data_IF_336578260163
#
_entry.id   IF_336578260163
#
_cell.length_a   1.000
_cell.length_b   1.000
_cell.length_c   1.000
_cell.angle_alpha   90.00
_cell.angle_beta   90.00
_cell.angle_gamma   90.00
#
_symmetry.space_group_name_H-M   'P 1'
#
loop_
_entity.id
_entity.type
_entity.pdbx_description
1 polymer ?
#
# COMPACT_ATOMS: atom_id res chain seq x y z
N UNK A 1 -9.12 27.18 22.94
CA UNK A 1 -7.65 27.01 23.25
C UNK A 1 -7.08 25.56 22.17
N UNK A 2 -7.10 25.99 21.31
CA UNK A 2 -6.73 24.22 20.34
C UNK A 2 -5.46 24.25 20.91
N UNK A 3 -4.85 22.78 20.88
CA UNK A 3 -3.71 21.91 21.22
C UNK A 3 -3.00 22.31 20.57
N UNK A 4 -1.61 22.61 20.39
CA UNK A 4 -0.64 22.82 20.18
C UNK A 4 -0.12 21.43 19.22
N UNK A 5 0.29 21.41 17.50
CA UNK A 5 0.47 20.34 16.62
C UNK A 5 1.22 19.67 17.53
N UNK A 6 2.17 19.51 18.28
CA UNK A 6 3.11 18.81 19.03
C UNK A 6 2.32 17.85 19.85
N UNK A 7 1.43 19.29 20.91
CA UNK A 7 0.79 18.00 21.79
C UNK A 7 -0.22 17.06 21.07
N UNK A 8 -1.08 17.61 19.67
CA UNK A 8 -1.74 16.83 19.15
C UNK A 8 -1.43 15.33 18.17
N UNK A 9 -0.03 15.83 17.93
CA UNK A 9 1.07 14.30 17.55
C UNK A 9 0.92 13.33 19.02
N UNK A 10 1.70 14.02 19.71
CA UNK A 10 1.72 13.13 21.25
C UNK A 10 0.82 12.33 21.50
N UNK A 11 -0.32 13.07 21.59
CA UNK A 11 -1.41 12.33 22.41
C UNK A 11 -1.76 11.15 21.02
N UNK A 12 -1.94 11.22 19.44
CA UNK A 12 -2.26 10.56 18.84
C UNK A 12 -0.99 9.02 19.22
N UNK A 13 0.01 9.46 19.19
CA UNK A 13 1.11 8.65 19.27
C UNK A 13 0.75 7.84 20.72
N UNK A 14 0.60 8.24 22.39
CA UNK A 14 -0.15 7.85 23.20
C UNK A 14 -1.60 6.63 22.89
N UNK A 15 -2.19 7.01 22.22
CA UNK A 15 -3.69 7.04 21.89
C UNK A 15 -3.58 5.28 21.59
N UNK A 16 -2.38 5.44 20.00
CA UNK A 16 -2.15 4.35 19.13
C UNK A 16 -1.52 3.34 20.51
N UNK A 17 -0.29 3.80 20.66
CA UNK A 17 0.16 2.95 21.77
C UNK A 17 -0.63 2.28 22.52
N UNK A 18 -2.07 3.15 23.71
CA UNK A 18 -2.25 2.59 24.32
C UNK A 18 -2.95 1.79 24.24
N UNK A 19 -3.75 1.96 22.47
CA UNK A 19 -4.99 0.89 21.96
C UNK A 19 -4.05 -0.62 21.62
N UNK A 20 -2.83 -0.43 21.41
CA UNK A 20 -2.08 -1.22 20.64
C UNK A 20 -2.01 -2.18 21.63
N UNK A 21 -1.01 -1.59 22.91
CA UNK A 21 -1.25 -2.66 23.97
C UNK A 21 -2.04 -3.38 24.39
N UNK A 22 -3.41 -2.80 24.72
CA UNK A 22 -4.13 -3.38 25.22
C UNK A 22 -5.31 -4.52 24.41
N UNK A 23 -5.08 -4.04 23.20
CA UNK A 23 -5.20 -5.21 21.87
C UNK A 23 -4.41 -6.48 22.12
N UNK A 24 -2.92 -5.97 22.59
CA UNK A 24 -2.07 -7.20 22.51
C UNK A 24 -2.17 -8.10 24.21
N UNK A 25 -2.33 -7.09 24.78
CA UNK A 25 -2.74 -8.33 26.43
C UNK A 25 -4.27 -8.88 26.06
N UNK A 26 -5.39 -8.25 25.36
CA UNK A 26 -6.47 -9.08 25.32
C UNK A 26 -6.51 -9.67 24.54
N UNK A 27 -5.75 -10.09 23.25
CA UNK A 27 -5.52 -11.30 22.61
C UNK A 27 -4.72 -12.11 22.68
N UNK A 28 -3.75 -12.04 23.96
CA UNK A 28 -3.01 -12.85 24.66
C UNK A 28 -2.23 -13.11 23.24
N UNK A 29 -1.20 -11.65 23.11
CA UNK A 29 -0.37 -11.78 22.19
C UNK A 29 0.98 -13.19 22.19
N UNK A 30 0.25 -14.60 21.69
CA UNK A 30 1.25 -15.72 21.29
C UNK A 30 2.50 -15.50 20.42
N UNK A 31 3.60 -15.27 21.03
CA UNK A 31 4.86 -14.67 20.30
C UNK A 31 5.40 -16.02 19.65
N UNK A 32 5.14 -16.80 20.07
CA UNK A 32 5.41 -18.27 19.62
C UNK A 32 5.36 -18.81 18.22
N UNK A 33 6.62 -19.02 17.40
CA UNK A 33 6.82 -19.23 16.25
C UNK A 33 5.14 -20.29 15.70
N UNK A 34 4.56 -20.25 14.54
CA UNK A 34 3.35 -20.43 14.00
C UNK A 34 2.33 -20.62 14.68
N UNK A 35 2.09 -18.58 15.40
CA UNK A 35 1.27 -18.67 16.20
C UNK A 35 -0.32 -17.20 15.48
N UNK A 36 -0.67 -16.66 15.95
CA UNK A 36 -1.37 -15.48 15.56
C UNK A 36 -0.43 -14.14 15.43
N UNK A 37 1.01 -14.29 16.09
CA UNK A 37 1.83 -13.43 15.64
C UNK A 37 2.70 -13.47 14.35
N UNK A 38 2.98 -14.93 13.64
CA UNK A 38 3.09 -14.70 11.79
C UNK A 38 2.05 -14.58 10.95
N UNK A 39 0.60 -14.53 11.28
CA UNK A 39 -0.55 -13.79 10.79
C UNK A 39 -0.76 -12.66 10.77
N UNK A 40 -0.41 -12.04 11.88
CA UNK A 40 0.00 -10.52 11.68
C UNK A 40 0.82 -10.21 10.74
N UNK A 41 2.10 -10.47 10.98
CA UNK A 41 2.84 -10.41 10.32
C UNK A 41 2.96 -10.19 8.63
N UNK A 42 1.89 -11.72 7.96
CA UNK A 42 1.79 -11.93 6.84
C UNK A 42 0.26 -10.70 6.32
N UNK A 43 -0.74 -10.36 7.36
CA UNK A 43 -1.77 -9.27 7.11
C UNK A 43 -0.88 -7.80 6.91
N UNK A 44 0.03 -7.63 7.76
CA UNK A 44 0.80 -6.28 7.32
C UNK A 44 1.54 -6.55 6.20
N UNK A 45 2.16 -7.66 5.62
CA UNK A 45 2.95 -8.04 4.59
C UNK A 45 2.11 -7.59 2.67
N UNK A 46 0.84 -8.49 3.23
CA UNK A 46 0.00 -8.26 2.13
C UNK A 46 -0.74 -7.15 1.87
N UNK A 47 -1.14 -5.99 2.88
CA UNK A 47 -1.16 -4.44 2.78
C UNK A 47 0.22 -4.07 2.45
N UNK A 48 0.76 -3.45 2.77
CA UNK A 48 2.36 -2.97 2.70
C UNK A 48 2.85 -3.48 1.53
N UNK A 49 2.84 -4.37 0.58
CA UNK A 49 3.35 -4.80 -0.74
C UNK A 49 2.44 -3.82 -1.71
N UNK A 50 0.91 -4.23 -1.85
CA UNK A 50 -0.06 -3.39 -2.91
C UNK A 50 0.43 -1.47 -3.17
N UNK A 51 0.27 -1.34 -1.57
CA UNK A 51 0.89 0.14 -1.15
C UNK A 51 2.13 0.49 -2.00
N UNK A 52 3.59 0.05 -1.26
CA UNK A 52 4.86 -0.23 -1.91
C UNK A 52 5.09 0.32 -3.62
N UNK A 53 3.65 -0.71 -4.02
CA UNK A 53 3.76 -0.75 -5.62
C UNK A 53 3.02 0.37 -5.73
N UNK A 54 2.33 1.11 -5.36
CA UNK A 54 1.50 2.30 -5.87
C UNK A 54 2.50 3.26 -5.69
N UNK A 55 3.27 3.22 -4.25
CA UNK A 55 3.92 4.69 -4.30
C UNK A 55 5.40 4.16 -5.38
N UNK A 56 5.67 3.26 -5.90
CA UNK A 56 6.72 2.97 -6.67
C UNK A 56 6.63 3.20 -8.07
N UNK A 57 5.78 2.91 -8.35
CA UNK A 57 4.83 3.34 -9.99
C UNK A 57 4.71 4.26 -10.02
N UNK A 58 4.37 4.77 -9.44
CA UNK A 58 3.85 6.45 -9.22
C UNK A 58 5.35 7.70 -9.09
N UNK A 59 5.88 7.29 -8.44
CA UNK A 59 7.80 7.72 -8.46
C UNK A 59 8.55 7.44 -9.85
N UNK A 60 8.47 6.40 -10.45
CA UNK A 60 8.97 6.32 -11.59
C UNK A 60 8.60 6.35 -12.58
N UNK A 61 7.28 6.79 -12.88
CA UNK A 61 6.02 7.15 -14.39
C UNK A 61 6.26 8.46 -13.94
N UNK A 62 6.76 9.60 -12.43
CA UNK A 62 6.92 10.96 -12.50
C UNK A 62 8.43 11.48 -12.71
N UNK A 63 9.54 10.17 -12.68
CA UNK A 63 10.94 10.52 -12.49
C UNK A 63 11.26 11.63 -11.36
N UNK A 64 10.69 11.37 -9.94
CA UNK A 64 10.63 11.74 -9.06
C UNK A 64 10.06 13.35 -8.97
N UNK A 65 9.52 14.08 -10.44
CA UNK A 65 9.41 15.40 -10.47
C UNK A 65 7.92 15.50 -10.01
N UNK A 66 7.58 15.90 -9.14
CA UNK A 66 6.23 16.23 -8.70
C UNK A 66 5.51 18.01 -8.91
N UNK A 67 5.96 18.66 -9.77
CA UNK A 67 5.67 19.67 -10.39
C UNK A 67 5.67 20.60 -8.94
N UNK A 68 4.60 21.08 -8.40
CA UNK A 68 4.40 21.96 -7.59
C UNK A 68 3.59 20.82 -6.56
N UNK A 69 3.87 21.14 -5.22
CA UNK A 69 3.78 19.96 -3.93
C UNK A 69 2.89 21.26 -3.44
N UNK A 70 2.40 22.27 -3.38
CA UNK A 70 1.24 23.04 -3.13
C UNK A 70 -0.32 21.99 -3.77
N UNK A 71 -0.38 20.91 -4.31
CA UNK A 71 -1.37 19.95 -5.31
C UNK A 71 -1.19 19.22 -4.24
N UNK A 72 -0.44 18.79 -2.85
CA UNK A 72 -0.52 17.39 -2.04
C UNK A 72 -1.33 17.99 -0.98
N UNK A 73 -1.56 19.38 -0.64
CA UNK A 73 -2.55 20.00 0.24
C UNK A 73 -3.40 20.34 -0.49
N UNK A 74 -4.00 20.33 -1.98
CA UNK A 74 -5.24 20.41 -2.42
C UNK A 74 -6.10 19.11 -2.09
N UNK A 75 -7.18 19.68 -1.03
CA UNK A 75 -8.33 18.86 -1.08
C UNK A 75 -9.30 18.33 -2.15
N UNK A 76 -9.11 19.29 -3.11
CA UNK A 76 -10.01 19.13 -4.67
C UNK A 76 -9.46 18.20 -5.49
N UNK A 77 -8.07 17.42 -5.09
CA UNK A 77 -7.45 16.90 -6.26
C UNK A 77 -7.36 15.44 -5.44
N UNK A 78 -7.93 14.07 -5.74
CA UNK A 78 -8.19 13.37 -5.02
C UNK A 78 -8.03 12.41 -6.74
N UNK A 79 -6.84 11.50 -6.04
CA UNK A 79 -6.31 10.54 -7.49
C UNK A 79 -6.65 9.01 -6.99
N UNK A 80 -8.32 8.53 -7.04
CA UNK A 80 -8.81 7.54 -7.11
C UNK A 80 -8.19 5.76 -7.26
N UNK A 81 -7.39 6.80 -8.57
CA UNK A 81 -6.39 5.51 -8.79
C UNK A 81 -5.54 4.39 -8.24
N UNK A 82 -5.26 5.13 -7.63
CA UNK A 82 -3.88 4.50 -6.34
C UNK A 82 -4.67 3.48 -5.29
N UNK A 83 -5.61 3.96 -4.75
CA UNK A 83 -6.29 3.67 -3.87
C UNK A 83 -7.75 2.21 -4.66
N UNK A 84 -8.09 2.69 -6.03
CA UNK A 84 -8.66 1.11 -6.73
C UNK A 84 -7.47 0.23 -6.68
N UNK A 85 -6.05 0.75 -7.47
CA UNK A 85 -5.17 -0.41 -8.02
C UNK A 85 -4.69 -1.11 -6.48
N UNK A 86 -4.43 -0.48 -5.44
CA UNK A 86 -4.59 -1.03 -4.15
C UNK A 86 -5.61 -1.61 -3.28
N UNK A 87 -6.76 -1.33 -3.69
CA UNK A 87 -7.64 -2.07 -3.39
C UNK A 87 -7.92 -3.67 -4.03
N UNK A 88 -7.49 -3.13 -5.08
CA UNK A 88 -8.28 -4.54 -6.57
C UNK A 88 -6.99 -5.40 -6.12
N UNK A 89 -5.57 -4.82 -6.31
CA UNK A 89 -4.16 -6.06 -6.32
C UNK A 89 -4.21 -6.68 -4.51
N UNK A 90 -4.85 -5.81 -3.53
CA UNK A 90 -5.16 -6.58 -2.62
C UNK A 90 -6.00 -7.81 -2.20
N UNK A 91 -7.31 -7.11 -2.77
CA UNK A 91 -8.25 -8.33 -3.37
C UNK A 91 -7.85 -9.64 -3.66
N UNK A 92 -7.41 -9.46 -4.96
CA UNK A 92 -7.09 -10.54 -5.81
C UNK A 92 -6.00 -11.42 -5.69
N UNK A 93 -5.05 -10.44 -5.08
CA UNK A 93 -3.50 -11.34 -4.73
C UNK A 93 -4.46 -12.19 -3.52
N UNK A 94 -4.67 -11.58 -2.44
CA UNK A 94 -5.54 -12.48 -1.62
C UNK A 94 -6.32 -13.72 -1.65
N UNK A 95 -7.17 -13.58 -2.75
CA UNK A 95 -7.92 -14.54 -2.61
C UNK A 95 -7.22 -15.34 -3.75
N UNK A 96 -6.35 -15.33 -4.65
CA UNK A 96 -5.57 -16.17 -5.51
C UNK A 96 -4.50 -16.92 -4.76
N UNK A 97 -3.79 -16.40 -4.27
CA UNK A 97 -2.35 -16.43 -3.32
C UNK A 97 -2.45 -16.71 -2.07
N UNK A 98 -3.31 -16.59 -1.21
CA UNK A 98 -2.96 -16.27 0.28
C UNK A 98 -2.92 -17.85 0.32
N UNK A 99 -2.22 -18.45 1.73
CA UNK A 99 -1.58 -19.32 2.38
C UNK A 99 -1.64 -19.02 3.75
N UNK A 100 -2.81 -18.43 4.85
CA UNK A 100 -2.60 -18.25 5.43
C UNK A 100 -3.10 -19.30 6.72
N UNK A 101 -1.94 -19.87 7.54
CA UNK A 101 -2.34 -21.29 8.44
C UNK A 101 -3.40 -20.89 9.15
N UNK A 102 -4.46 -21.85 8.32
CA UNK A 102 -5.60 -21.96 8.97
C UNK A 102 -6.89 -21.00 8.78
N UNK A 103 -6.67 -20.03 8.13
CA UNK A 103 -8.11 -19.25 8.11
C UNK A 103 -8.05 -19.12 6.40
N UNK A 104 -7.88 -18.77 5.56
CA UNK A 104 -7.74 -18.93 4.22
C UNK A 104 -6.60 -19.42 3.03
N UNK A 105 -6.83 -20.55 1.92
CA UNK A 105 -5.66 -21.16 1.49
C UNK A 105 -6.32 -20.80 0.12
N UNK A 106 -5.79 -19.90 -0.92
CA UNK A 106 -5.72 -19.81 -2.14
C UNK A 106 -6.11 -20.70 -3.49
N UNK A 107 -6.62 -20.84 -4.34
CA UNK A 107 -6.60 -21.92 -5.17
C UNK A 107 -5.40 -21.99 -5.78
N UNK A 108 -4.43 -21.11 -5.89
CA UNK A 108 -2.97 -21.16 -6.09
C UNK A 108 -2.17 -22.49 -5.53
N UNK A 109 -1.66 -22.12 -3.73
CA UNK A 109 -1.37 -22.98 -2.99
C UNK A 109 -1.85 -23.71 -3.10
N UNK A 110 -3.20 -24.14 -3.80
CA UNK A 110 -4.25 -25.63 -2.73
C UNK A 110 -3.58 -26.35 -4.07
N UNK A 111 -3.16 -26.05 -5.11
CA UNK A 111 -2.65 -27.18 -6.07
C UNK A 111 -0.90 -27.03 -6.20
N UNK A 112 -0.51 -26.24 -5.76
CA UNK A 112 1.16 -26.31 -5.69
C UNK A 112 1.71 -25.87 -4.00
N UNK A 113 1.59 -27.14 -3.71
CA UNK A 113 2.01 -26.63 -1.89
C UNK A 113 2.91 -26.10 -1.75
N UNK A 114 4.15 -26.53 -2.34
CA UNK A 114 5.70 -26.37 -2.68
C UNK A 114 6.06 -24.80 -2.80
N UNK A 115 4.98 -23.76 -3.41
CA UNK A 115 5.10 -22.56 -3.97
C UNK A 115 4.78 -21.73 -2.39
N UNK A 116 3.99 -22.18 -1.18
CA UNK A 116 3.82 -21.40 0.16
C UNK A 116 3.35 -20.20 0.00
N UNK A 117 3.36 -19.23 0.65
CA UNK A 117 3.06 -17.96 0.19
C UNK A 117 3.47 -16.77 -0.58
N UNK A 118 2.94 -16.12 -1.69
CA UNK A 118 3.38 -15.74 -2.39
C UNK A 118 2.75 -14.33 -2.71
N UNK A 119 1.73 -14.16 -1.84
CA UNK A 119 0.58 -13.14 -2.04
C UNK A 119 0.90 -11.83 -2.04
N UNK A 120 2.13 -11.51 -1.00
CA UNK A 120 2.88 -9.97 -1.20
C UNK A 120 3.28 -10.22 -2.26
N UNK A 121 3.84 -10.76 -3.23
CA UNK A 121 4.80 -10.77 -4.65
C UNK A 121 3.36 -10.50 -5.58
N UNK A 122 2.52 -11.22 -5.81
CA UNK A 122 1.55 -11.35 -6.96
C UNK A 122 1.00 -9.36 -6.20
N UNK A 123 0.56 -9.36 -5.06
CA UNK A 123 -0.21 -8.26 -4.80
C UNK A 123 0.57 -7.11 -5.13
N UNK A 124 2.05 -7.06 -5.00
CA UNK A 124 2.95 -5.98 -5.83
C UNK A 124 2.33 -5.88 -7.14
N UNK A 125 2.85 -6.83 -8.12
CA UNK A 125 2.87 -6.74 -9.18
C UNK A 125 1.46 -6.74 -9.84
N UNK A 126 0.74 -7.23 -9.44
CA UNK A 126 -0.95 -7.00 -9.68
C UNK A 126 -1.68 -5.10 -9.37
N UNK A 127 -0.68 -4.82 -8.67
CA UNK A 127 -1.38 -3.36 -7.98
C UNK A 127 -0.58 -2.60 -9.07
N UNK A 128 0.93 -2.75 -9.04
CA UNK A 128 2.13 -2.12 -9.84
C UNK A 128 1.27 -2.20 -11.40
N UNK A 129 0.95 -3.33 -12.12
CA UNK A 129 0.41 -3.15 -12.79
C UNK A 129 -0.72 -2.69 -13.57
N UNK A 130 -1.61 -2.56 -12.71
CA UNK A 130 -2.98 -1.95 -12.57
C UNK A 130 -3.10 -0.26 -12.47
N UNK A 131 -1.99 0.02 -11.32
CA UNK A 131 -1.61 1.52 -11.17
C UNK A 131 -0.71 1.40 -12.66
N UNK A 132 0.29 1.09 -13.00
CA UNK A 132 0.48 1.89 -14.07
C UNK A 132 -0.22 1.82 -15.65
N UNK A 133 -1.11 1.03 -15.78
CA UNK A 133 -2.03 0.89 -16.59
C UNK A 133 -3.25 2.02 -16.86
N UNK A 134 -3.60 2.30 -15.45
CA UNK A 134 -4.50 3.53 -14.94
C UNK A 134 -3.69 5.12 -15.57
N UNK A 135 -2.65 4.90 -15.31
CA UNK A 135 -1.20 6.02 -14.92
C UNK A 135 -1.04 6.37 -16.67
N UNK A 136 -1.02 5.45 -17.48
CA UNK A 136 -0.18 5.63 -18.59
C UNK A 136 -0.79 6.88 -19.35
N UNK A 137 -1.69 7.82 -19.19
CA UNK A 137 -2.14 8.70 -19.69
C UNK A 137 -1.26 10.10 -19.36
N UNK A 138 -0.94 10.37 -18.52
CA UNK A 138 -0.04 11.13 -17.03
C UNK A 138 1.82 11.18 -18.04
N UNK A 139 1.76 10.33 -18.61
CA UNK A 139 3.49 10.22 -19.52
C UNK A 139 3.47 11.52 -20.42
N UNK A 140 2.07 11.16 -21.19
CA UNK A 140 1.79 12.30 -21.81
C UNK A 140 2.18 13.63 -21.59
N UNK A 141 1.44 13.99 -20.56
CA UNK A 141 1.01 15.40 -19.81
C UNK A 141 2.44 15.75 -19.65
N UNK A 142 3.40 15.24 -19.34
CA UNK A 142 4.90 15.76 -18.12
C UNK A 142 5.18 15.96 -19.68
N UNK A 143 5.41 15.30 -21.00
CA UNK A 143 6.01 15.04 -21.93
C UNK A 143 5.52 16.08 -22.70
N UNK A 144 4.35 16.71 -22.65
CA UNK A 144 4.03 17.93 -23.61
C UNK A 144 4.43 18.88 -23.14
N UNK A 145 3.98 18.80 -21.40
CA UNK A 145 4.90 20.32 -20.48
C UNK A 145 6.33 20.57 -20.83
N UNK A 146 7.12 19.64 -21.38
CA UNK A 146 8.32 19.79 -21.63
C UNK A 146 8.81 19.91 -22.48
N UNK A 147 8.34 19.88 -23.89
CA UNK A 147 8.28 19.97 -25.25
C UNK A 147 7.87 21.55 -25.46
N UNK A 148 6.87 22.27 -24.75
CA UNK A 148 6.52 23.53 -24.91
C UNK A 148 7.63 24.25 -24.26
N UNK A 149 7.97 24.26 -23.15
CA UNK A 149 8.94 24.49 -22.12
C UNK A 149 10.59 25.15 -23.01
N UNK A 150 10.57 23.71 -23.82
CA UNK A 150 11.94 23.67 -24.42
C UNK A 150 11.85 24.50 -25.78
N UNK A 151 10.83 24.89 -26.56
CA UNK A 151 10.58 25.28 -27.34
C UNK A 151 10.46 26.78 -27.57
N UNK A 152 10.05 27.21 -25.96
CA UNK A 152 10.46 28.56 -25.46
C UNK A 152 11.59 29.54 -25.36
N UNK A 153 12.89 28.47 -24.91
CA UNK A 153 14.18 28.96 -24.75
C UNK A 153 15.09 29.00 -25.87
#
# INVERSE_FOLDING_TARGET
MGLTLRQRRAALAIIVGVIGFALGVYFQAQVAPGSKYETFLLLISYWIAPWLAVVFVDYWLRHGDYGDESMFYNTSYFRWQGLVAMAVGLVVSVYLFANDFGLYVGPIPTNNPDVGDITFIAGFVITGVLYYVFNLGLRKETSGTRATLGSKA
#
